data_IF_183476729095
#
_entry.id   IF_183476729095
#
_cell.length_a   1.000
_cell.length_b   1.000
_cell.length_c   1.000
_cell.angle_alpha   90.00
_cell.angle_beta   90.00
_cell.angle_gamma   90.00
#
_symmetry.space_group_name_H-M   'P 1'
#
loop_
_entity.id
_entity.type
_entity.pdbx_description
1 polymer ?
#
# COMPACT_ATOMS: atom_id res chain seq x y z
N UNK A 1 23.38 -6.04 -10.31
CA UNK A 1 22.98 -5.05 -9.60
C UNK A 1 21.58 -4.20 -9.57
N UNK A 2 21.03 -4.16 -10.81
CA UNK A 2 19.48 -3.50 -11.12
C UNK A 2 18.66 -4.32 -10.02
N UNK A 3 18.05 -5.98 -10.27
CA UNK A 3 17.33 -6.74 -9.73
C UNK A 3 17.26 -6.65 -8.16
N UNK A 4 18.92 -6.77 -8.02
CA UNK A 4 18.65 -6.19 -6.50
C UNK A 4 18.24 -5.21 -5.74
N UNK A 5 18.39 -4.05 -6.57
CA UNK A 5 18.10 -2.18 -6.03
C UNK A 5 16.49 -2.59 -6.68
N UNK A 6 15.50 -3.32 -7.29
CA UNK A 6 14.25 -3.42 -7.44
C UNK A 6 13.72 -4.59 -6.24
N UNK A 7 14.51 -5.18 -5.99
CA UNK A 7 14.10 -6.49 -4.65
C UNK A 7 14.35 -5.16 -3.28
N UNK A 8 14.81 -4.66 -2.98
CA UNK A 8 14.95 -4.18 -1.76
C UNK A 8 13.83 -2.72 -1.84
N UNK A 9 13.51 -2.07 -3.22
CA UNK A 9 12.63 -1.26 -3.18
C UNK A 9 11.09 -2.04 -2.90
N UNK A 10 11.23 -3.44 -3.19
CA UNK A 10 9.88 -4.71 -3.02
C UNK A 10 10.08 -4.75 -1.65
N UNK A 11 10.66 -4.99 -0.87
CA UNK A 11 11.32 -4.76 0.65
C UNK A 11 10.85 -4.04 1.31
N UNK A 12 10.67 -2.33 0.66
CA UNK A 12 10.30 -0.86 1.43
C UNK A 12 9.31 -0.88 1.51
N UNK A 13 8.34 -1.69 -0.40
CA UNK A 13 6.82 -2.25 -0.22
C UNK A 13 6.08 -2.51 0.66
N UNK A 14 6.88 -3.48 0.85
CA UNK A 14 6.16 -5.01 1.92
C UNK A 14 6.21 -4.44 3.09
N UNK A 15 7.34 -3.96 3.81
CA UNK A 15 7.33 -3.35 4.68
C UNK A 15 6.19 -2.54 5.17
N UNK A 16 5.97 -0.92 4.27
CA UNK A 16 5.12 -0.14 4.45
C UNK A 16 3.65 -0.88 4.37
N UNK A 17 3.23 -1.87 3.58
CA UNK A 17 2.24 -2.64 3.41
C UNK A 17 1.86 -3.28 4.63
N UNK A 18 2.57 -4.06 6.15
CA UNK A 18 2.56 -4.14 6.98
C UNK A 18 2.09 -3.45 8.15
N UNK A 19 2.50 -2.13 7.85
CA UNK A 19 1.98 -0.61 8.99
C UNK A 19 0.53 -0.16 8.45
N UNK A 20 -0.27 0.09 9.13
CA UNK A 20 -1.30 0.72 9.09
C UNK A 20 -1.37 2.30 8.19
N UNK A 21 -2.14 2.48 7.63
CA UNK A 21 -2.40 3.72 7.05
C UNK A 21 -0.61 3.76 6.46
N UNK A 22 -0.02 3.23 5.98
CA UNK A 22 1.41 3.76 5.11
C UNK A 22 0.82 2.60 4.05
N UNK A 23 1.55 2.97 2.32
CA UNK A 23 1.37 1.65 1.24
C UNK A 23 2.56 1.86 0.39
N UNK A 24 2.64 0.74 0.11
CA UNK A 24 3.48 0.29 -0.41
C UNK A 24 3.50 0.57 -2.15
N UNK A 25 2.17 1.44 -2.31
CA UNK A 25 2.23 2.49 -3.48
C UNK A 25 2.70 3.79 -3.54
N UNK A 26 2.80 4.25 -1.96
CA UNK A 26 3.47 5.27 -1.42
C UNK A 26 4.98 5.04 -1.93
N UNK A 27 5.53 3.85 -1.39
CA UNK A 27 6.93 3.85 -1.68
C UNK A 27 7.38 3.15 -3.36
N UNK A 28 6.59 2.59 -4.25
CA UNK A 28 6.64 2.66 -5.43
C UNK A 28 6.76 3.73 -6.31
N UNK A 29 5.96 4.69 -5.79
CA UNK A 29 6.08 6.11 -6.66
C UNK A 29 7.23 6.68 -6.23
N UNK A 30 7.45 7.18 -4.80
CA UNK A 30 8.95 7.83 -4.83
C UNK A 30 10.31 7.24 -5.12
N UNK A 31 10.26 5.37 -4.91
CA UNK A 31 11.22 5.14 -5.60
C UNK A 31 11.09 4.79 -6.89
N UNK A 32 10.17 5.79 -8.03
CA UNK A 32 10.27 5.89 -9.19
C UNK A 32 10.29 4.51 -9.97
N UNK A 33 9.32 3.36 -9.44
CA UNK A 33 8.81 2.31 -10.01
C UNK A 33 7.52 1.86 -10.17
N UNK A 34 7.00 2.96 -9.72
CA UNK A 34 5.02 2.99 -9.96
C UNK A 34 4.76 2.97 -11.35
N UNK A 35 5.50 3.46 -12.22
CA UNK A 35 4.86 3.69 -13.41
C UNK A 35 5.26 2.39 -14.59
N UNK A 36 6.62 1.75 -13.76
CA UNK A 36 6.90 0.60 -14.53
C UNK A 36 6.48 -0.68 -13.61
N UNK A 37 6.07 -0.64 -12.74
CA UNK A 37 4.78 -1.22 -11.79
C UNK A 37 3.63 -1.48 -12.65
N UNK A 38 2.46 -0.82 -12.69
CA UNK A 38 1.43 -0.20 -13.39
C UNK A 38 1.75 -1.22 -14.68
N UNK A 39 2.60 -0.80 -15.77
CA UNK A 39 2.94 -1.24 -16.97
C UNK A 39 3.09 -2.80 -16.76
N UNK A 40 3.89 -3.59 -16.16
CA UNK A 40 4.08 -4.75 -15.69
C UNK A 40 2.66 -5.87 -14.97
N UNK A 41 2.17 -4.61 -14.40
CA UNK A 41 0.55 -5.62 -14.47
C UNK A 41 -0.36 -5.51 -15.06
N UNK A 42 -0.13 -4.79 -16.17
CA UNK A 42 -0.79 -4.00 -17.47
C UNK A 42 -0.41 -5.61 -18.45
N UNK A 43 0.88 -5.81 -18.62
CA UNK A 43 1.39 -6.70 -19.98
C UNK A 43 0.45 -8.10 -19.53
N UNK A 44 0.06 -8.18 -18.02
CA UNK A 44 -0.22 -9.42 -18.08
C UNK A 44 -1.82 -9.95 -18.37
N UNK A 45 -1.55 -10.29 -20.07
CA UNK A 45 -2.79 -10.36 -20.50
C UNK A 45 -2.69 -11.76 -21.55
N UNK A 46 -4.30 -11.74 -22.14
CA UNK A 46 -4.20 -12.93 -23.07
C UNK A 46 -2.90 -13.26 -24.28
N UNK A 47 -3.00 -11.93 -24.53
CA UNK A 47 -2.10 -12.05 -25.66
C UNK A 47 -0.74 -11.66 -25.17
N UNK A 48 0.00 -11.48 -23.94
CA UNK A 48 1.27 -12.32 -23.52
C UNK A 48 1.26 -13.57 -23.73
N UNK A 49 0.00 -14.18 -23.06
CA UNK A 49 0.27 -15.48 -23.08
C UNK A 49 0.04 -16.36 -24.29
N UNK A 50 -0.19 -16.16 -25.42
CA UNK A 50 -0.39 -15.98 -26.71
C UNK A 50 1.02 -15.83 -27.19
N UNK A 51 1.69 -15.22 -26.55
CA UNK A 51 3.76 -14.91 -26.93
C UNK A 51 3.89 -16.08 -26.38
N UNK A 52 3.58 -16.64 -25.36
CA UNK A 52 4.26 -17.69 -24.71
C UNK A 52 3.94 -19.14 -25.75
N UNK A 53 3.05 -19.35 -26.67
CA UNK A 53 2.88 -20.69 -27.61
C UNK A 53 3.45 -19.84 -28.74
N UNK A 54 4.14 -18.63 -29.38
CA UNK A 54 4.05 -18.42 -30.65
C UNK A 54 5.59 -18.05 -30.90
N UNK A 55 5.91 -16.97 -29.43
CA UNK A 55 7.36 -16.99 -29.87
C UNK A 55 8.44 -17.56 -28.53
N UNK A 56 7.56 -18.86 -28.09
CA UNK A 56 8.32 -19.50 -26.60
C UNK A 56 8.52 -18.43 -25.64
N UNK A 57 8.83 -18.99 -24.42
CA UNK A 57 9.19 -18.50 -23.07
C UNK A 57 10.00 -16.90 -22.94
N UNK A 58 11.38 -17.11 -23.96
CA UNK A 58 11.96 -16.13 -23.53
C UNK A 58 11.55 -14.37 -23.75
N UNK A 59 10.42 -14.96 -24.84
CA UNK A 59 9.86 -13.71 -25.14
C UNK A 59 8.85 -13.20 -24.78
N UNK A 60 7.62 -14.29 -24.35
CA UNK A 60 6.34 -14.24 -23.13
C UNK A 60 7.61 -13.48 -21.91
N UNK A 61 8.56 -14.17 -21.51
CA UNK A 61 9.02 -13.38 -20.13
C UNK A 61 9.52 -12.12 -20.10
N UNK A 62 10.09 -11.77 -21.79
CA UNK A 62 10.37 -9.97 -21.52
C UNK A 62 9.33 -9.29 -21.94
N UNK A 63 8.21 -9.77 -22.80
CA UNK A 63 6.84 -9.04 -22.57
C UNK A 63 6.28 -8.84 -21.46
N UNK A 64 6.34 -9.68 -20.47
CA UNK A 64 5.68 -9.73 -19.14
C UNK A 64 6.47 -8.76 -17.93
N UNK A 65 8.04 -8.53 -18.52
CA UNK A 65 8.78 -7.63 -17.43
C UNK A 65 9.24 -8.55 -16.60
N UNK A 66 9.00 -9.86 -16.02
CA UNK A 66 8.90 -11.31 -15.69
C UNK A 66 10.08 -10.96 -14.41
N UNK A 67 11.15 -10.53 -14.92
CA UNK A 67 12.48 -10.75 -14.09
C UNK A 67 12.68 -9.04 -12.96
N UNK A 68 11.80 -7.95 -13.68
CA UNK A 68 10.84 -6.85 -12.60
C UNK A 68 9.84 -7.43 -11.62
N UNK A 69 8.87 -8.03 -12.13
CA UNK A 69 7.77 -9.01 -11.03
C UNK A 69 8.60 -9.39 -10.00
N UNK A 70 9.07 -10.62 -10.39
CA UNK A 70 10.08 -11.51 -9.31
C UNK A 70 11.22 -10.41 -8.16
N UNK A 71 11.80 -9.56 -8.91
CA UNK A 71 12.21 -9.10 -7.79
C UNK A 71 11.63 -7.89 -7.26
N UNK A 72 10.57 -7.54 -7.67
CA UNK A 72 9.68 -6.64 -6.59
C UNK A 72 8.87 -7.44 -5.61
N UNK A 73 8.29 -8.02 -6.63
CA UNK A 73 7.33 -9.29 -5.60
C UNK A 73 7.66 -10.03 -4.25
N UNK A 74 9.14 -10.85 -4.60
CA UNK A 74 10.16 -11.62 -4.52
C UNK A 74 10.46 -10.41 -2.96
N UNK A 75 11.08 -9.17 -3.20
CA UNK A 75 11.18 -8.11 -1.80
C UNK A 75 10.16 -8.09 -0.82
N UNK A 76 8.67 -8.20 -1.71
CA UNK A 76 7.72 -7.44 -0.57
C UNK A 76 7.40 -8.98 0.32
N UNK A 77 7.48 -9.87 -0.74
CA UNK A 77 6.93 -11.78 0.34
C UNK A 77 8.40 -11.71 1.35
N UNK A 78 9.75 -11.54 0.81
CA UNK A 78 10.51 -11.79 2.12
C UNK A 78 10.23 -10.48 2.82
N UNK A 79 9.79 -9.21 2.76
CA UNK A 79 9.99 -8.31 3.80
C UNK A 79 8.83 -8.60 4.55
N UNK A 80 7.48 -9.06 3.93
CA UNK A 80 6.10 -9.95 4.84
C UNK A 80 7.06 -11.23 5.66
N UNK A 81 7.38 -11.68 5.11
CA UNK A 81 7.60 -13.12 6.34
C UNK A 81 9.22 -12.74 6.95
N UNK A 82 10.40 -11.70 6.97
CA UNK A 82 11.45 -11.61 7.91
C UNK A 82 10.86 -10.46 8.63
N UNK A 83 10.08 -9.26 8.04
CA UNK A 83 10.02 -8.17 9.42
C UNK A 83 8.40 -8.25 9.75
N UNK A 84 7.57 -9.15 9.30
CA UNK A 84 5.99 -9.12 10.17
C UNK A 84 6.51 -9.33 11.70
N UNK A 85 6.66 -10.20 12.15
CA UNK A 85 7.25 -9.94 13.50
C UNK A 85 7.76 -8.83 14.42
N UNK A 86 8.95 -8.55 13.74
CA UNK A 86 9.17 -7.40 14.01
C UNK A 86 8.82 -5.99 14.02
N UNK A 87 7.72 -5.81 12.98
CA UNK A 87 7.03 -4.61 12.35
C UNK A 87 5.66 -4.70 14.24
N UNK A 88 4.94 -6.16 14.22
CA UNK A 88 4.40 -6.98 15.27
C UNK A 88 4.63 -6.17 16.40
N UNK A 89 5.85 -6.55 17.00
CA UNK A 89 6.73 -6.01 18.07
C UNK A 89 7.14 -4.50 18.04
N UNK A 90 7.07 -3.41 17.48
CA UNK A 90 7.49 -2.07 17.85
C UNK A 90 5.96 -1.89 16.97
N UNK A 91 4.94 -2.13 17.06
CA UNK A 91 3.25 -1.62 16.92
C UNK A 91 2.83 -1.80 17.87
N UNK A 92 3.26 -2.86 19.52
CA UNK A 92 3.19 -3.38 20.45
C UNK A 92 3.72 -2.61 21.59
N UNK A 93 4.99 -2.16 21.45
CA UNK A 93 6.11 -1.73 22.11
C UNK A 93 7.04 -0.58 22.30
N UNK A 94 7.00 0.03 20.89
CA UNK A 94 7.23 0.92 20.33
C UNK A 94 6.87 2.15 19.39
N UNK A 95 5.50 2.12 19.51
CA UNK A 95 4.57 2.52 18.70
C UNK A 95 5.12 4.08 18.12
N UNK A 96 5.38 4.84 19.31
CA UNK A 96 5.17 6.48 18.82
C UNK A 96 6.54 6.61 18.19
N UNK A 97 8.04 5.94 18.17
CA UNK A 97 8.99 5.56 17.13
C UNK A 97 8.76 5.04 16.01
N UNK A 98 8.10 3.99 16.20
CA UNK A 98 7.39 3.65 14.17
C UNK A 98 6.21 4.52 13.54
N UNK A 99 5.55 5.20 14.34
CA UNK A 99 4.28 6.37 13.64
C UNK A 99 5.40 7.20 13.21
N UNK A 100 6.36 7.58 14.35
CA UNK A 100 7.19 9.16 14.05
C UNK A 100 7.89 9.06 12.74
N UNK A 101 8.43 7.34 12.68
CA UNK A 101 9.42 7.31 11.47
C UNK A 101 8.65 7.05 10.20
N UNK A 102 7.25 6.74 9.62
CA UNK A 102 6.88 6.78 8.88
C UNK A 102 6.11 7.99 8.57
N UNK A 103 5.65 8.73 9.47
CA UNK A 103 5.29 10.38 9.37
C UNK A 103 6.95 10.91 8.45
N UNK A 104 7.69 11.08 9.22
CA UNK A 104 9.12 11.89 8.68
C UNK A 104 8.94 11.44 7.43
N UNK A 105 8.70 9.94 6.84
CA UNK A 105 9.37 9.48 5.14
C UNK A 105 8.01 10.13 4.61
N UNK A 106 6.61 9.75 5.15
CA UNK A 106 5.49 10.59 3.92
C UNK A 106 6.11 12.22 3.45
N UNK A 107 6.15 13.09 5.08
CA UNK A 107 6.52 14.24 5.13
C UNK A 107 7.63 13.85 3.39
N UNK A 108 8.72 13.88 3.67
CA UNK A 108 9.53 13.80 2.76
C UNK A 108 9.39 13.21 1.37
N UNK A 109 8.43 12.09 1.69
CA UNK A 109 7.92 11.83 0.30
C UNK A 109 7.26 13.12 -0.20
N UNK A 110 5.81 13.09 0.45
CA UNK A 110 5.41 14.87 -0.13
C UNK A 110 6.16 15.80 -0.39
N UNK A 111 6.97 16.06 0.33
CA UNK A 111 8.16 17.77 -0.46
C UNK A 111 8.59 17.13 -1.60
N UNK A 112 9.42 15.58 -1.77
CA UNK A 112 10.12 15.56 -2.91
C UNK A 112 9.32 15.43 -4.41
N UNK A 113 8.21 14.97 -4.19
CA UNK A 113 7.36 14.78 -5.27
C UNK A 113 6.93 16.41 -5.39
N UNK A 114 6.49 16.92 -5.02
CA UNK A 114 5.83 18.41 -4.81
C UNK A 114 6.98 19.29 -5.98
N UNK A 115 7.95 18.92 -5.20
CA UNK A 115 9.25 19.59 -5.73
C UNK A 115 9.87 19.28 -7.13
N UNK A 116 9.86 17.67 -7.43
CA UNK A 116 10.17 16.94 -8.78
C UNK A 116 9.41 16.70 -9.77
N UNK A 117 7.72 16.83 -9.43
CA UNK A 117 6.79 16.28 -9.86
C UNK A 117 5.43 16.77 -10.48
N UNK A 118 5.87 18.20 -9.67
CA UNK A 118 4.61 19.49 -9.92
C UNK A 118 4.71 20.14 -10.45
N UNK A 119 4.14 21.02 -10.90
CA UNK A 119 4.39 22.45 -11.65
C UNK A 119 3.18 23.18 -10.48
N UNK A 120 3.79 24.24 -10.12
CA UNK A 120 2.78 24.97 -9.00
C UNK A 120 1.62 25.75 -9.77
N UNK A 121 1.00 25.37 -10.29
CA UNK A 121 -0.42 26.10 -10.90
C UNK A 121 -1.64 26.33 -10.00
N UNK A 122 -2.54 26.76 -10.29
CA UNK A 122 -3.52 27.13 -9.29
C UNK A 122 -4.29 25.61 -9.77
N UNK A 123 -4.27 25.37 -11.11
CA UNK A 123 -5.44 23.88 -11.17
C UNK A 123 -4.90 22.55 -10.58
N UNK A 124 -3.72 22.16 -10.70
CA UNK A 124 -2.89 21.42 -10.10
C UNK A 124 -2.81 20.99 -8.49
N UNK A 125 -2.98 22.44 -7.93
CA UNK A 125 -3.18 22.80 -6.63
C UNK A 125 -4.73 22.64 -5.95
N UNK A 126 -5.98 22.40 -7.14
CA UNK A 126 -7.10 22.46 -6.79
C UNK A 126 -7.09 20.70 -6.46
N UNK A 127 -6.71 19.82 -7.91
CA UNK A 127 -6.65 18.50 -7.85
C UNK A 127 -5.55 18.20 -6.27
N UNK A 128 -4.74 18.52 -6.30
CA UNK A 128 -3.98 18.25 -4.74
C UNK A 128 -5.23 18.18 -3.72
N UNK A 129 -5.87 19.45 -3.40
CA UNK A 129 -6.68 19.69 -2.46
C UNK A 129 -7.81 18.70 -2.69
N UNK A 130 -8.25 18.21 -3.66
CA UNK A 130 -9.04 17.33 -3.83
C UNK A 130 -8.87 15.75 -3.61
N UNK A 131 -7.86 15.54 -3.98
CA UNK A 131 -6.96 14.19 -3.28
C UNK A 131 -6.70 14.46 -1.47
N UNK A 132 -6.30 15.17 -1.51
CA UNK A 132 -6.62 15.61 -0.04
C UNK A 132 -7.76 15.13 0.98
N UNK A 133 -8.89 16.02 0.67
CA UNK A 133 -9.84 15.82 0.79
C UNK A 133 -10.85 14.34 0.68
N UNK A 134 -10.92 13.78 -0.20
CA UNK A 134 -11.29 12.43 -0.51
C UNK A 134 -10.48 11.36 0.50
N UNK A 135 -9.05 11.73 0.68
CA UNK A 135 -8.39 10.45 1.48
C UNK A 135 -8.34 10.65 3.28
N UNK A 136 -8.92 11.87 3.11
CA UNK A 136 -8.86 12.73 4.69
C UNK A 136 -10.43 11.35 5.25
N UNK A 137 -11.44 12.18 4.08
CA UNK A 137 -13.02 11.84 4.71
C UNK A 137 -13.00 10.09 4.27
N UNK A 138 -12.53 9.36 3.49
CA UNK A 138 -12.39 7.87 3.44
C UNK A 138 -11.38 7.56 5.02
N UNK A 139 -9.97 8.30 5.39
CA UNK A 139 -10.22 7.98 6.51
C UNK A 139 -10.97 8.33 8.49
N UNK A 140 -11.82 8.98 7.79
CA UNK A 140 -12.81 9.31 8.85
C UNK A 140 -13.77 8.01 8.81
N UNK A 141 -14.23 7.74 7.78
CA UNK A 141 -15.27 5.90 7.85
C UNK A 141 -14.47 5.21 8.80
N UNK A 142 -15.60 4.69 9.27
CA UNK A 142 -15.45 3.84 10.67
C UNK A 142 -15.85 2.39 9.89
N UNK A 143 -15.42 1.34 11.07
CA UNK A 143 -15.66 0.09 10.14
C UNK A 143 -17.14 -0.25 10.21
N UNK A 144 -17.44 -1.26 8.94
CA UNK A 144 -18.59 -1.78 8.58
C UNK A 144 -18.93 -2.84 9.26
N UNK A 145 -20.16 -3.39 9.64
CA UNK A 145 -20.50 -4.79 9.91
C UNK A 145 -19.95 -5.51 9.50
N UNK A 146 -19.89 -7.16 9.79
CA UNK A 146 -19.24 -8.10 8.58
C UNK A 146 -20.03 -8.52 8.19
N UNK A 147 -19.47 -8.63 6.90
CA UNK A 147 -20.16 -8.94 5.59
C UNK A 147 -19.57 -9.94 5.21
N UNK A 148 -20.57 -11.17 4.13
CA UNK A 148 -20.25 -12.23 4.05
C UNK A 148 -20.60 -12.78 2.52
N UNK A 149 -21.55 -11.61 1.98
CA UNK A 149 -21.98 -11.74 0.56
C UNK A 149 -20.78 -11.96 -0.27
N UNK A 150 -21.37 -13.05 -1.19
CA UNK A 150 -19.98 -13.36 -2.02
C UNK A 150 -20.10 -12.33 -3.15
N UNK A 151 -20.75 -11.68 -3.59
CA UNK A 151 -21.02 -10.70 -4.21
C UNK A 151 -20.26 -9.16 -3.40
N UNK A 152 -20.89 -9.20 -2.76
CA UNK A 152 -19.68 -8.59 -1.48
C UNK A 152 -18.11 -8.20 -1.72
N UNK A 153 -18.07 -9.45 -0.98
CA UNK A 153 -16.56 -10.32 -0.93
C UNK A 153 -15.94 -9.81 -2.34
N UNK A 154 -16.27 -9.84 -3.61
CA UNK A 154 -15.89 -9.77 -5.05
C UNK A 154 -15.52 -8.20 -4.81
N UNK A 155 -16.64 -7.36 -4.65
CA UNK A 155 -16.62 -5.93 -4.40
C UNK A 155 -15.61 -5.27 -3.85
N UNK A 156 -15.58 -5.83 -2.71
CA UNK A 156 -13.98 -5.61 -1.82
C UNK A 156 -12.96 -5.82 -1.97
N UNK A 157 -12.53 -6.91 -2.53
CA UNK A 157 -11.61 -7.44 -3.32
C UNK A 157 -10.71 -6.43 -4.19
N UNK A 158 -12.25 -6.43 -5.05
CA UNK A 158 -11.44 -5.32 -6.18
C UNK A 158 -11.39 -3.65 -5.34
N UNK A 159 -12.23 -3.38 -4.58
CA UNK A 159 -11.63 -1.81 -4.25
C UNK A 159 -10.80 -1.96 -3.52
N UNK A 160 -10.39 -2.65 -2.53
CA UNK A 160 -9.28 -3.28 -1.53
C UNK A 160 -8.25 -2.56 -2.18
N UNK A 161 -7.97 -3.79 -3.03
CA UNK A 161 -6.58 -4.00 -4.24
C UNK A 161 -6.45 -2.18 -4.72
N UNK A 162 -7.53 -2.45 -5.64
CA UNK A 162 -7.77 -0.62 -6.09
C UNK A 162 -7.12 0.52 -4.99
N UNK A 163 -7.37 0.36 -3.88
CA UNK A 163 -6.90 0.98 -3.02
C UNK A 163 -5.17 0.94 -2.30
N UNK A 164 -4.73 -0.33 -2.44
CA UNK A 164 -3.96 -0.08 -2.11
C UNK A 164 -2.63 0.20 -2.92
N UNK A 165 -3.05 -0.03 -4.13
CA UNK A 165 -2.41 0.45 -5.44
C UNK A 165 -2.25 2.28 -5.26
N UNK A 166 -3.16 2.80 -4.85
CA UNK A 166 -2.97 4.15 -4.65
C UNK A 166 -2.20 4.51 -3.55
N UNK A 167 -1.03 5.27 -3.97
CA UNK A 167 -0.34 6.41 -2.43
C UNK A 167 -1.21 6.91 -1.30
N UNK A 168 -0.85 6.45 0.08
CA UNK A 168 -1.44 7.16 0.94
C UNK A 168 -3.11 6.12 1.22
N UNK A 169 -2.98 5.65 0.55
CA UNK A 169 -4.61 4.21 1.31
C UNK A 169 -4.20 3.53 1.28
N UNK A 170 -4.69 2.86 2.51
CA UNK A 170 -4.15 0.94 2.83
C UNK A 170 -5.57 0.13 2.54
N UNK A 171 -4.97 -0.38 1.24
CA UNK A 171 -6.09 -1.63 0.97
C UNK A 171 -6.44 -2.43 2.81
N UNK A 172 -5.94 -3.19 3.38
CA UNK A 172 -6.22 -3.49 4.85
C UNK A 172 -7.34 -2.76 5.30
N UNK A 173 -7.07 -1.17 6.02
CA UNK A 173 -8.03 0.15 6.20
C UNK A 173 -9.71 -0.15 5.30
N UNK A 174 -9.38 0.06 4.09
CA UNK A 174 -10.49 -0.50 3.47
C UNK A 174 -11.42 -1.41 3.38
N UNK A 175 -10.70 -3.00 3.19
CA UNK A 175 -11.75 -3.99 4.02
C UNK A 175 -12.11 -4.03 5.35
N UNK A 176 -11.33 -3.36 5.99
CA UNK A 176 -12.11 -2.78 7.46
C UNK A 176 -13.32 -2.03 7.34
N UNK A 177 -13.14 -1.06 6.32
CA UNK A 177 -14.36 0.21 6.05
C UNK A 177 -15.68 -0.70 5.69
N UNK A 178 -15.29 -1.44 4.79
CA UNK A 178 -15.96 -2.67 4.14
C UNK A 178 -16.66 -3.58 5.11
N UNK A 179 -16.07 -4.00 6.19
CA UNK A 179 -16.80 -4.50 7.48
C UNK A 179 -16.13 -6.20 6.84
N UNK A 180 -15.35 -6.47 5.99
CA UNK A 180 -14.92 -7.82 5.47
C UNK A 180 -13.47 -8.29 5.93
N UNK A 181 -12.77 -7.70 6.39
CA UNK A 181 -11.84 -7.64 6.95
C UNK A 181 -11.53 -9.09 7.89
N UNK A 182 -12.21 -8.96 9.07
CA UNK A 182 -12.37 -10.68 9.72
C UNK A 182 -12.72 -11.76 8.84
N UNK A 183 -13.89 -11.81 8.15
CA UNK A 183 -14.53 -12.26 7.14
C UNK A 183 -13.06 -13.29 6.53
N UNK A 184 -12.15 -12.59 5.57
CA UNK A 184 -11.15 -12.99 4.63
C UNK A 184 -9.82 -13.24 5.87
N UNK A 185 -9.82 -12.74 6.83
CA UNK A 185 -8.70 -13.35 7.54
C UNK A 185 -9.03 -14.68 8.51
N UNK A 186 -10.27 -14.56 9.24
CA UNK A 186 -10.74 -16.08 9.51
C UNK A 186 -10.69 -17.15 8.30
N UNK A 187 -11.39 -16.98 7.19
CA UNK A 187 -11.51 -17.70 6.11
C UNK A 187 -10.07 -18.27 5.55
N UNK A 188 -9.02 -17.12 5.60
CA UNK A 188 -7.53 -17.53 5.34
C UNK A 188 -6.80 -18.26 6.23
N UNK A 189 -7.09 -18.36 7.15
CA UNK A 189 -6.89 -19.63 8.67
C UNK A 189 -7.60 -20.63 8.48
N UNK A 190 -8.70 -20.39 8.39
CA UNK A 190 -9.07 -21.57 8.29
C UNK A 190 -8.90 -22.57 6.89
N UNK A 191 -8.08 -21.59 5.90
CA UNK A 191 -7.75 -22.70 4.72
C UNK A 191 -6.47 -23.22 4.97
N UNK A 192 -5.58 -22.91 6.07
CA UNK A 192 -4.73 -23.51 6.70
C UNK A 192 -4.81 -24.42 8.01
N UNK A 193 -5.94 -24.50 8.60
CA UNK A 193 -6.33 -25.51 9.15
C UNK A 193 -6.57 -26.81 8.59
N UNK A 194 -7.19 -26.52 7.16
CA UNK A 194 -7.87 -27.25 6.33
C UNK A 194 -6.73 -28.55 5.91
N UNK A 195 -6.15 -27.94 5.50
CA UNK A 195 -4.59 -28.36 5.56
C UNK A 195 -3.92 -29.82 6.56
N UNK A 196 -4.50 -29.45 7.47
CA UNK A 196 -4.14 -30.63 8.47
C UNK A 196 -5.62 -31.47 8.63
N UNK A 197 -6.89 -30.56 9.25
CA UNK A 197 -8.05 -31.31 9.40
C UNK A 197 -8.70 -30.77 8.77
N UNK A 198 -8.85 -32.11 7.18
CA UNK A 198 -9.67 -31.84 6.11
C UNK A 198 -11.45 -32.30 6.67
N UNK A 199 -12.09 -31.24 6.37
CA UNK A 199 -13.24 -31.18 6.10
C UNK A 199 -13.74 -30.93 4.67
N UNK A 200 -14.63 -31.51 3.82
CA UNK A 200 -15.27 -31.23 2.41
C UNK A 200 -16.26 -30.03 2.69
N UNK A 201 -17.52 -30.00 3.46
CA UNK A 201 -17.94 -28.67 3.60
C UNK A 201 -17.51 -26.89 3.96
N UNK A 202 -16.32 -27.08 4.93
CA UNK A 202 -15.95 -26.55 5.45
C UNK A 202 -14.79 -25.75 4.30
N UNK A 203 -14.16 -26.45 3.68
CA UNK A 203 -13.54 -26.65 2.52
C UNK A 203 -13.98 -25.87 1.45
N UNK A 204 -15.52 -26.33 0.97
CA UNK A 204 -15.94 -25.59 -0.42
C UNK A 204 -16.69 -23.97 0.42
N UNK A 205 -17.11 -24.01 1.96
CA UNK A 205 -17.29 -22.36 1.96
C UNK A 205 -16.33 -21.72 1.65
N UNK A 206 -15.04 -21.97 2.57
CA UNK A 206 -14.24 -21.37 2.29
C UNK A 206 -13.41 -20.80 1.11
N UNK A 207 -13.16 -21.92 0.14
CA UNK A 207 -12.57 -21.99 -1.26
C UNK A 207 -13.51 -20.81 -2.00
N UNK A 208 -14.73 -20.95 -1.57
CA UNK A 208 -15.57 -20.04 -2.37
C UNK A 208 -15.59 -18.35 -1.90
N UNK A 209 -15.66 -18.47 -0.64
CA UNK A 209 -14.93 -17.39 -0.04
C UNK A 209 -13.52 -16.54 -0.33
N UNK A 210 -12.37 -17.49 -0.55
CA UNK A 210 -11.55 -16.22 -0.90
C UNK A 210 -11.53 -17.05 -2.29
N UNK A 211 -11.73 -17.58 -3.04
CA UNK A 211 -11.68 -17.87 -4.77
C UNK A 211 -12.07 -16.47 -5.10
N UNK A 212 -13.84 -15.79 -4.86
CA UNK A 212 -14.49 -15.03 -5.10
C UNK A 212 -13.47 -13.50 -4.50
N UNK A 213 -13.08 -13.49 -3.29
CA UNK A 213 -12.19 -12.67 -3.06
C UNK A 213 -11.04 -12.69 -3.80
N UNK A 214 -10.34 -13.09 -4.07
CA UNK A 214 -9.20 -13.17 -4.96
C UNK A 214 -9.55 -13.03 -6.34
N UNK A 215 -10.60 -13.53 -6.86
CA UNK A 215 -11.28 -12.80 -8.08
C UNK A 215 -11.10 -11.30 -7.98
N UNK A 216 -12.15 -10.84 -7.52
CA UNK A 216 -11.95 -9.52 -6.94
C UNK A 216 -11.11 -8.26 -7.17
N UNK A 217 -9.65 -9.75 -6.38
CA UNK A 217 -8.51 -8.54 -6.32
C UNK A 217 -7.55 -8.70 -7.83
N UNK A 218 -8.23 -9.83 -8.79
CA UNK A 218 -7.38 -9.75 -9.86
C UNK A 218 -7.58 -9.08 -10.82
N UNK A 219 -9.31 -9.15 -10.60
CA UNK A 219 -9.88 -8.34 -11.84
C UNK A 219 -9.82 -6.58 -11.24
N UNK A 220 -9.97 -6.41 -9.62
CA UNK A 220 -9.16 -5.06 -9.81
C UNK A 220 -7.98 -4.37 -10.08
N UNK A 221 -6.96 -5.42 -9.56
CA UNK A 221 -5.90 -5.03 -10.11
C UNK A 221 -5.98 -4.84 -11.12
N UNK A 222 -6.39 -5.45 -12.46
CA UNK A 222 -6.27 -5.32 -13.91
C UNK A 222 -7.00 -4.09 -14.44
N UNK A 223 -8.08 -4.14 -13.95
CA UNK A 223 -9.03 -2.76 -14.36
C UNK A 223 -8.10 -1.23 -14.24
N UNK A 224 -8.42 -1.35 -12.43
CA UNK A 224 -7.40 -0.28 -12.02
C UNK A 224 -6.63 -0.03 -12.72
N UNK A 225 -4.96 -0.78 -12.73
CA UNK A 225 -3.82 -0.72 -13.42
C UNK A 225 -4.01 -0.22 -14.28
N UNK A 226 -4.67 -0.52 -15.29
CA UNK A 226 -4.86 -0.19 -16.55
C UNK A 226 -5.54 1.35 -16.74
N UNK A 227 -6.73 1.58 -15.92
CA UNK A 227 -7.24 3.17 -15.30
C UNK A 227 -6.21 3.92 -15.11
N UNK A 228 -5.64 3.71 -14.14
CA UNK A 228 -4.27 4.37 -13.58
C UNK A 228 -3.24 4.72 -14.81
N UNK A 229 -2.50 3.73 -15.31
CA UNK A 229 -1.93 4.17 -16.26
C UNK A 229 -2.23 5.09 -17.53
N UNK A 230 -3.33 4.80 -17.54
CA UNK A 230 -4.01 5.44 -18.65
C UNK A 230 -4.53 7.06 -18.64
N UNK A 231 -4.85 7.19 -17.15
CA UNK A 231 -4.78 8.63 -16.34
C UNK A 231 -3.45 9.17 -16.25
N UNK A 232 -2.08 8.50 -16.09
CA UNK A 232 -0.97 9.07 -15.70
C UNK A 232 -0.59 9.68 -17.32
N UNK A 233 -0.80 8.82 -17.97
CA UNK A 233 -0.50 8.71 -19.75
C UNK A 233 -0.85 10.43 -20.03
N UNK A 234 -2.11 10.50 -19.83
CA UNK A 234 -3.20 11.28 -20.84
C UNK A 234 -3.07 12.76 -20.02
N UNK A 235 -2.72 12.65 -18.30
CA UNK A 235 -2.81 13.61 -17.49
C UNK A 235 -1.76 13.58 -16.45
N UNK A 236 -0.28 13.58 -16.44
CA UNK A 236 0.26 13.19 -15.79
C UNK A 236 1.18 13.92 -14.63
N UNK A 237 0.73 15.98 -14.29
CA UNK A 237 0.65 16.56 -13.14
C UNK A 237 -0.42 16.58 -12.56
N UNK A 238 -1.52 16.18 -13.26
CA UNK A 238 -2.70 16.63 -12.67
C UNK A 238 -3.29 15.22 -11.65
N UNK A 239 -2.59 14.28 -12.28
CA UNK A 239 -3.06 12.70 -11.35
C UNK A 239 -1.54 12.73 -10.46
N UNK A 240 -0.79 13.10 -10.37
CA UNK A 240 0.46 13.18 -9.50
C UNK A 240 -0.15 14.07 -8.41
N UNK A 241 -0.38 15.57 -8.78
CA UNK A 241 -1.22 16.01 -7.80
C UNK A 241 -2.24 15.41 -6.95
N UNK A 242 -2.80 14.75 -7.61
CA UNK A 242 -4.15 13.87 -6.79
C UNK A 242 -3.64 12.85 -6.07
N UNK A 243 -2.49 12.15 -6.61
CA UNK A 243 -1.71 11.02 -5.65
C UNK A 243 -0.79 11.88 -4.65
N UNK A 244 -0.27 13.26 -4.77
CA UNK A 244 0.08 13.81 -3.88
C UNK A 244 -0.88 14.25 -2.40
N UNK A 245 -1.94 15.14 -3.16
CA UNK A 245 -3.37 14.73 -2.29
C UNK A 245 -3.37 14.07 -1.68
N UNK A 246 -3.73 12.79 -1.75
CA UNK A 246 -3.76 11.34 -1.23
C UNK A 246 -3.25 11.24 -0.17
N UNK A 247 -1.68 11.46 -0.14
CA UNK A 247 -0.80 11.05 0.83
C UNK A 247 -0.90 12.05 1.95
N UNK A 248 -1.46 12.92 1.11
CA UNK A 248 -1.47 15.09 2.56
C UNK A 248 -2.67 14.50 3.37
N UNK A 249 -3.80 14.06 2.56
CA UNK A 249 -4.89 13.36 3.59
C UNK A 249 -4.65 12.66 4.92
N UNK A 250 -3.99 11.62 4.04
CA UNK A 250 -3.78 9.79 5.02
C UNK A 250 -2.63 10.78 6.13
N UNK A 251 -2.17 11.65 6.02
CA UNK A 251 -0.88 12.11 7.25
C UNK A 251 -1.59 11.76 8.62
N UNK A 252 -2.22 12.28 8.96
CA UNK A 252 -3.46 12.26 10.47
C UNK A 252 -3.17 10.75 10.81
N UNK A 253 -3.58 9.79 9.87
CA UNK A 253 -3.63 8.40 10.23
C UNK A 253 -2.62 7.55 10.70
N UNK A 254 -0.72 8.53 10.33
CA UNK A 254 0.52 8.03 10.74
C UNK A 254 1.11 9.04 11.65
N UNK A 255 0.03 10.31 12.08
CA UNK A 255 0.76 11.17 13.33
C UNK A 255 0.89 10.36 14.25
N UNK A 256 1.85 10.50 15.38
CA UNK A 256 2.75 10.23 16.22
C UNK A 256 1.64 9.63 17.25
N UNK A 257 1.03 11.04 17.88
CA UNK A 257 0.34 11.12 19.08
C UNK A 257 -1.37 10.78 18.98
N UNK A 258 -1.63 9.39 19.30
CA UNK A 258 -2.76 8.92 18.78
C UNK A 258 -3.26 8.65 20.57
N UNK A 259 -4.65 9.14 20.82
CA UNK A 259 -5.75 8.48 21.61
C UNK A 259 -6.57 7.67 21.22
N UNK A 260 -6.50 6.57 21.91
CA UNK A 260 -7.63 5.52 21.95
C UNK A 260 -9.17 5.94 22.20
N UNK A 261 -10.29 6.07 21.40
CA UNK A 261 -11.22 6.64 21.46
C UNK A 261 -11.90 5.72 22.16
N UNK A 262 -11.90 4.67 22.38
CA UNK A 262 -12.36 4.06 23.88
C UNK A 262 -11.48 2.93 24.83
N UNK A 263 -11.59 2.32 25.41
CA UNK A 263 -10.79 1.53 25.96
C UNK A 263 -11.18 0.26 25.86
N UNK A 264 -11.70 0.28 24.97
CA UNK A 264 -12.30 -1.76 24.56
C UNK A 264 -12.19 -0.86 22.34
N UNK A 265 -12.19 0.24 22.13
CA UNK A 265 -11.96 0.49 20.62
C UNK A 265 -10.46 0.40 20.68
N UNK A 266 -10.27 0.11 18.94
CA UNK A 266 -9.02 -0.53 18.42
C UNK A 266 -9.05 1.58 17.31
N UNK A 267 -10.05 1.83 18.05
CA UNK A 267 -10.28 3.05 16.68
C UNK A 267 -9.52 4.30 18.07
N UNK A 268 -8.32 4.85 16.96
CA UNK A 268 -7.96 6.64 17.64
C UNK A 268 -8.05 7.65 16.85
N UNK A 269 -7.63 8.64 17.84
CA UNK A 269 -7.75 9.76 16.85
C UNK A 269 -6.42 10.86 17.12
N UNK A 270 -5.82 11.79 16.06
CA UNK A 270 -4.69 12.17 16.33
C UNK A 270 -4.68 13.76 17.85
N UNK A 271 -3.99 13.43 18.15
CA UNK A 271 -4.05 14.29 19.58
C UNK A 271 -2.46 15.48 19.79
N UNK A 272 -2.59 16.53 20.10
CA UNK A 272 -1.08 16.98 20.30
C UNK A 272 -0.48 16.80 21.18
N UNK A 273 0.84 17.02 20.88
CA UNK A 273 1.92 16.43 21.91
C UNK A 273 1.59 16.23 23.65
N UNK A 274 0.87 17.46 23.93
CA UNK A 274 0.77 18.03 25.23
C UNK A 274 -0.66 17.23 25.64
N UNK A 275 -1.56 16.78 24.71
CA UNK A 275 -2.87 15.85 24.83
C UNK A 275 -2.99 14.60 24.67
N UNK A 276 -1.43 13.84 24.84
CA UNK A 276 -1.40 12.65 24.37
C UNK A 276 -1.70 11.66 26.15
N UNK A 277 -2.26 10.74 25.85
CA UNK A 277 -2.53 9.55 27.45
C UNK A 277 -1.36 9.32 27.80
N UNK A 278 -0.24 9.59 27.35
CA UNK A 278 0.83 8.68 27.58
C UNK A 278 2.32 9.72 27.40
N UNK A 279 3.40 9.43 27.78
CA UNK A 279 4.67 10.08 27.52
C UNK A 279 4.58 10.24 25.97
N UNK A 280 5.06 12.09 25.73
CA UNK A 280 4.85 12.04 24.46
C UNK A 280 6.46 11.91 23.75
N UNK A 281 7.05 11.76 24.87
CA UNK A 281 8.41 11.39 24.22
C UNK A 281 9.26 12.27 23.25
N UNK A 282 8.83 13.64 22.85
CA UNK A 282 9.21 14.58 21.67
C UNK A 282 10.30 14.48 21.03
N UNK A 283 11.51 14.53 21.83
CA UNK A 283 12.59 13.94 21.37
C UNK A 283 13.13 13.00 20.66
N UNK A 284 12.33 11.86 21.23
CA UNK A 284 12.17 10.49 20.61
C UNK A 284 11.59 10.58 19.25
N UNK A 285 10.23 10.91 19.42
CA UNK A 285 9.48 11.29 17.95
C UNK A 285 10.49 11.69 17.23
N UNK A 286 10.65 13.24 17.47
CA UNK A 286 11.93 14.04 16.41
C UNK A 286 13.06 13.46 15.87
N UNK A 287 13.31 12.53 16.80
CA UNK A 287 14.60 11.93 16.32
C UNK A 287 13.81 10.47 15.09
N UNK A 288 13.42 10.16 15.54
CA UNK A 288 12.57 8.81 14.62
C UNK A 288 11.87 9.57 13.11
N UNK A 289 11.17 11.17 13.26
CA UNK A 289 10.79 11.48 12.25
C UNK A 289 11.87 11.68 11.35
N UNK A 290 13.03 12.50 11.87
CA UNK A 290 14.63 13.31 11.05
C UNK A 290 15.00 11.80 10.26
N UNK A 291 15.21 10.48 10.67
CA UNK A 291 15.57 9.41 10.84
C UNK A 291 14.92 9.11 9.39
N UNK A 292 13.15 8.60 9.78
CA UNK A 292 12.59 8.87 8.60
C UNK A 292 12.86 9.64 7.19
N UNK A 293 12.91 10.92 7.69
CA UNK A 293 12.67 12.22 6.73
C UNK A 293 14.26 11.81 5.89
N UNK A 294 15.32 11.42 6.60
CA UNK A 294 16.50 11.44 6.23
C UNK A 294 16.60 10.29 5.63
N UNK A 295 15.93 9.21 5.26
CA UNK A 295 16.04 7.57 4.56
C UNK A 295 15.53 8.06 3.38
N UNK A 296 14.54 9.01 2.91
CA UNK A 296 14.55 9.05 1.34
C UNK A 296 15.43 9.64 0.64
N UNK A 297 16.59 10.82 1.25
CA UNK A 297 17.61 11.22 0.81
C UNK A 297 18.52 10.56 0.17
N UNK A 298 18.85 9.52 1.20
CA UNK A 298 19.69 8.30 1.23
C UNK A 298 19.10 7.42 -0.11
N UNK A 299 18.12 6.62 -0.23
CA UNK A 299 17.33 6.25 -1.45
C UNK A 299 17.77 7.27 -2.86
N UNK A 300 17.09 8.40 -2.92
CA UNK A 300 17.55 9.50 -4.10
C UNK A 300 18.94 9.00 -4.33
N UNK A 301 20.03 9.88 -3.26
CA UNK A 301 21.28 10.10 -3.30
C UNK A 301 21.90 8.55 -4.63
N UNK A 302 21.55 7.37 -3.86
CA UNK A 302 22.35 6.43 -4.19
C UNK A 302 21.59 6.06 -5.44
N UNK A 303 20.34 6.33 -6.41
CA UNK A 303 19.96 6.53 -7.91
C UNK A 303 20.86 7.10 -8.61
N UNK A 304 21.36 8.56 -8.18
CA UNK A 304 22.05 9.61 -8.62
C UNK A 304 23.17 8.90 -8.93
N UNK A 305 24.34 7.72 -8.24
CA UNK A 305 25.36 7.13 -7.94
C UNK A 305 25.30 5.74 -8.41
N UNK A 306 24.09 5.47 -8.83
CA UNK A 306 24.34 3.83 -9.54
C UNK A 306 23.94 3.76 -11.19
N UNK A 307 23.44 5.07 -11.63
CA UNK A 307 23.22 5.41 -12.97
C UNK A 307 23.66 5.96 -14.09
N UNK A 308 24.88 6.63 -12.86
CA UNK A 308 26.33 7.52 -13.64
C UNK A 308 27.50 6.05 -14.42
#
# INVERSE_FOLDING_TARGET
MRYFILYLKGMLMGAADLVPGVSGGTLALITGIYKELLQSINSVSLSTLKTLKQEGFKAFWKKLNGSFLIAVFGGILSSILLLSRLLEWLIENEPLGLWSFFFGLLIASIIYLFRSELAITIRNLLYLGFGAIISYLVTQLSGGENQSSLWYLFLSGFIGISAMILPGLSGAYILVIMGVYQTVLSNVRLAQDLFINYDQNQFIQTASILGVFILGIVVGLKVFSKFLSWILKSYPERTIAVLIGLMIGALHKVWPWQNALSSSSKETYAVLPSQFSGDPQIFTALLWMLIGFGILFLIERSKKLLFK
#
